data_IF_979074859262
#
_entry.id   IF_979074859262
#
_cell.length_a   1.000
_cell.length_b   1.000
_cell.length_c   1.000
_cell.angle_alpha   90.00
_cell.angle_beta   90.00
_cell.angle_gamma   90.00
#
_symmetry.space_group_name_H-M   'P 1'
#
loop_
_entity.id
_entity.type
_entity.pdbx_description
1 polymer ?
#
# COMPACT_ATOMS: atom_id res chain seq x y z
N UNK A 1 6.82 20.53 17.17
CA UNK A 1 5.89 21.55 17.49
C UNK A 1 5.04 21.72 16.05
N UNK A 2 4.15 20.92 16.04
CA UNK A 2 3.18 19.60 14.79
C UNK A 2 2.07 20.35 15.01
N UNK A 3 1.51 21.50 15.28
CA UNK A 3 0.06 22.22 15.82
C UNK A 3 -0.73 22.29 14.13
N UNK A 4 0.23 22.60 13.43
CA UNK A 4 -0.56 22.99 11.85
C UNK A 4 -0.84 22.06 11.15
N UNK A 5 0.12 20.61 10.87
CA UNK A 5 -0.55 19.48 10.39
C UNK A 5 -1.43 18.88 10.86
N UNK A 6 -1.66 19.06 12.33
CA UNK A 6 -2.24 18.05 13.07
C UNK A 6 -4.08 18.73 13.19
N UNK A 7 -3.64 19.92 13.27
CA UNK A 7 -4.90 21.08 13.36
C UNK A 7 -5.45 21.13 11.88
N UNK A 8 -4.75 20.41 10.97
CA UNK A 8 -5.46 20.66 9.20
C UNK A 8 -6.23 19.55 9.54
N UNK A 9 -5.32 18.39 9.61
CA UNK A 9 -5.80 16.70 9.46
C UNK A 9 -7.19 16.66 10.09
N UNK A 10 -7.32 16.93 12.06
CA UNK A 10 -8.75 16.88 12.39
C UNK A 10 -9.86 17.90 12.16
N UNK A 11 -9.06 19.03 11.07
CA UNK A 11 -10.54 19.94 10.66
C UNK A 11 -10.73 18.71 9.25
N UNK A 12 -10.28 18.36 8.29
CA UNK A 12 -10.75 17.33 7.44
C UNK A 12 -11.15 15.67 7.85
N UNK A 13 -10.94 15.71 8.78
CA UNK A 13 -10.65 14.14 9.55
C UNK A 13 -10.05 13.44 8.80
N UNK A 14 -8.82 13.90 8.53
CA UNK A 14 -8.04 12.76 8.17
C UNK A 14 -7.18 12.73 9.15
N UNK A 15 -6.32 10.91 9.45
CA UNK A 15 -4.85 10.75 10.26
C UNK A 15 -3.70 11.78 10.27
N UNK A 16 -3.36 11.82 10.92
CA UNK A 16 -1.80 12.83 10.91
C UNK A 16 -1.07 12.20 11.60
N UNK A 17 0.27 11.74 10.99
CA UNK A 17 1.62 11.09 11.41
C UNK A 17 3.12 11.83 11.49
N UNK A 18 3.76 12.19 11.82
CA UNK A 18 5.38 13.05 11.60
C UNK A 18 6.02 11.60 11.09
N UNK A 19 6.65 10.96 10.14
CA UNK A 19 7.63 10.66 9.81
C UNK A 19 9.12 10.86 9.18
N UNK A 20 10.18 10.53 10.05
CA UNK A 20 11.18 10.64 9.09
C UNK A 20 11.79 9.37 8.50
N UNK A 21 12.04 9.60 7.20
CA UNK A 21 12.80 8.83 6.50
C UNK A 21 14.07 8.27 6.20
N UNK A 22 14.89 9.60 7.27
CA UNK A 22 16.37 9.40 7.73
C UNK A 22 16.80 8.48 9.01
N UNK A 23 15.74 8.57 9.90
CA UNK A 23 15.96 8.24 11.01
C UNK A 23 15.10 6.83 11.22
N UNK A 24 14.18 6.75 10.02
CA UNK A 24 13.32 5.78 10.42
C UNK A 24 12.22 5.62 10.72
N UNK A 25 12.21 6.84 11.71
CA UNK A 25 10.97 7.22 12.79
C UNK A 25 9.73 7.15 12.66
N UNK A 26 8.71 6.26 12.94
CA UNK A 26 7.50 6.07 12.53
C UNK A 26 7.00 6.06 11.72
N UNK A 27 7.75 5.63 10.07
CA UNK A 27 7.41 4.92 8.99
C UNK A 27 7.02 4.08 9.25
N UNK A 28 7.08 2.86 9.90
CA UNK A 28 6.64 1.76 10.18
C UNK A 28 4.77 1.85 10.66
N UNK A 29 4.90 2.57 11.34
CA UNK A 29 3.65 3.11 12.40
C UNK A 29 2.73 3.66 11.66
N UNK A 30 3.45 4.57 10.42
CA UNK A 30 2.64 5.48 9.64
C UNK A 30 1.73 4.28 8.12
N UNK A 31 2.28 3.54 8.19
CA UNK A 31 2.04 2.09 6.90
C UNK A 31 0.95 1.56 7.51
N UNK A 32 1.65 0.80 8.83
CA UNK A 32 0.57 0.35 9.61
C UNK A 32 -1.00 0.81 10.15
N UNK A 33 -0.76 1.92 10.39
CA UNK A 33 -2.01 2.78 10.58
C UNK A 33 -2.48 2.97 9.33
N UNK A 34 -2.33 3.17 8.30
CA UNK A 34 -3.39 3.53 7.13
C UNK A 34 -3.40 2.06 6.77
N UNK A 35 -2.81 0.80 6.81
CA UNK A 35 -3.10 -0.29 6.65
C UNK A 35 -4.59 -1.13 7.60
N UNK A 36 -4.77 -0.80 8.62
CA UNK A 36 -5.66 -1.12 9.61
C UNK A 36 -6.82 -0.35 9.66
N UNK A 37 -6.82 1.26 9.10
CA UNK A 37 -7.88 1.89 8.73
C UNK A 37 -8.70 1.74 7.42
N UNK A 38 -7.84 1.00 6.46
CA UNK A 38 -8.75 0.35 4.75
C UNK A 38 -8.79 -0.37 5.22
N UNK A 39 -8.28 -1.62 6.18
CA UNK A 39 -8.88 -3.07 6.67
C UNK A 39 -10.30 -2.70 7.21
N UNK A 40 -10.72 -1.68 8.44
CA UNK A 40 -11.38 -1.68 9.22
C UNK A 40 -12.75 -0.94 8.22
N UNK A 41 -12.29 -0.08 7.15
CA UNK A 41 -13.38 -0.10 6.24
C UNK A 41 -13.85 -0.84 5.57
N UNK A 42 -13.00 -2.13 5.48
CA UNK A 42 -13.23 -3.02 3.92
C UNK A 42 -14.71 -3.95 4.81
N UNK A 43 -14.19 -3.97 6.24
CA UNK A 43 -14.71 -4.64 7.22
C UNK A 43 -16.22 -4.08 7.40
N UNK A 44 -16.02 -2.81 7.64
CA UNK A 44 -17.31 -2.32 8.20
C UNK A 44 -18.36 -2.00 6.63
N UNK A 45 -17.54 -2.65 5.26
CA UNK A 45 -18.46 -1.84 4.18
C UNK A 45 -18.53 -0.70 3.70
N UNK A 46 -17.45 0.13 4.09
CA UNK A 46 -17.31 1.61 3.42
C UNK A 46 -16.38 1.45 2.42
N UNK A 47 -15.84 0.67 2.20
CA UNK A 47 -14.78 0.48 1.49
C UNK A 47 -15.39 -1.25 0.96
N UNK A 48 -15.14 -1.17 -0.72
CA UNK A 48 -15.50 -2.30 -1.17
C UNK A 48 -15.05 -2.76 -2.51
N UNK A 49 -14.75 -3.95 -3.13
CA UNK A 49 -14.14 -4.12 -3.74
C UNK A 49 -15.24 -3.81 -5.36
N UNK A 50 -14.40 -3.23 -6.43
CA UNK A 50 -14.90 -2.81 -7.63
C UNK A 50 -14.52 -3.62 -8.70
N UNK A 51 -14.98 -4.23 -9.55
CA UNK A 51 -14.71 -4.85 -10.63
C UNK A 51 -13.97 -3.85 -11.69
N UNK A 52 -12.61 -3.97 -12.10
CA UNK A 52 -11.62 -3.30 -13.01
C UNK A 52 -11.19 -1.86 -12.04
N UNK A 53 -11.30 -2.27 -10.53
CA UNK A 53 -10.47 -1.46 -9.66
C UNK A 53 -9.32 -1.59 -8.88
N UNK A 54 -8.02 -1.34 -9.26
CA UNK A 54 -7.29 -2.20 -8.39
C UNK A 54 -6.72 -1.56 -7.26
N UNK A 55 -6.99 -0.71 -6.60
CA UNK A 55 -7.19 -0.24 -5.12
C UNK A 55 -7.21 -0.85 -4.21
N UNK A 56 -8.28 -1.79 -4.22
CA UNK A 56 -8.34 -3.06 -3.39
C UNK A 56 -8.95 -4.34 -4.18
N UNK A 57 -7.82 -5.28 -3.74
CA UNK A 57 -7.77 -6.78 -4.21
C UNK A 57 -8.32 -7.93 -2.97
N UNK A 58 -8.90 -8.84 -3.66
CA UNK A 58 -8.98 -10.08 -2.80
C UNK A 58 -7.80 -10.50 -2.89
N UNK A 59 -7.00 -10.76 -2.24
CA UNK A 59 -5.23 -11.98 -2.39
C UNK A 59 -6.14 -13.12 -3.43
N UNK A 60 -5.25 -13.76 -4.36
CA UNK A 60 -5.12 -15.00 -4.52
C UNK A 60 -5.66 -16.03 -3.54
N UNK A 61 -6.76 -16.33 -3.75
CA UNK A 61 -7.50 -17.70 -2.56
C UNK A 61 -6.70 -18.42 -2.67
N UNK A 62 -5.34 -19.03 -2.22
CA UNK A 62 -4.41 -19.92 -2.20
C UNK A 62 -4.31 -20.73 -3.77
N UNK A 63 -4.03 -19.75 -4.98
CA UNK A 63 -4.33 -20.47 -6.01
C UNK A 63 -3.13 -20.97 -6.20
N UNK A 64 -2.75 -22.65 -6.00
CA UNK A 64 -1.67 -23.48 -6.42
C UNK A 64 -0.24 -22.59 -6.96
N UNK A 65 0.99 -22.72 -6.08
CA UNK A 65 1.73 -22.81 -6.27
C UNK A 65 2.54 -22.48 -7.51
N UNK A 66 2.83 -21.25 -7.62
CA UNK A 66 3.27 -20.71 -8.84
C UNK A 66 5.16 -21.47 -8.69
N UNK A 67 4.99 -22.77 -9.50
CA UNK A 67 6.80 -23.49 -9.76
C UNK A 67 7.24 -22.49 -10.67
N UNK A 68 8.36 -22.01 -10.14
CA UNK A 68 9.09 -21.00 -11.02
C UNK A 68 10.00 -22.65 -11.81
N UNK A 69 9.46 -23.37 -13.01
CA UNK A 69 9.82 -24.18 -14.06
C UNK A 69 9.65 -23.56 -15.26
N UNK A 70 9.00 -22.87 -16.00
CA UNK A 70 9.31 -22.58 -17.27
C UNK A 70 9.07 -20.96 -17.44
N UNK A 71 10.24 -20.81 -17.92
CA UNK A 71 10.68 -19.59 -18.33
C UNK A 71 11.59 -19.55 -19.63
N UNK A 72 11.33 -20.50 -20.59
CA UNK A 72 12.77 -20.87 -22.07
C UNK A 72 12.32 -20.23 -22.52
N UNK A 73 12.26 -18.77 -22.43
CA UNK A 73 11.75 -17.86 -23.65
C UNK A 73 13.42 -16.83 -23.69
N UNK A 74 13.75 -16.65 -24.77
CA UNK A 74 15.13 -16.32 -25.14
C UNK A 74 14.77 -14.54 -25.08
N UNK A 75 15.69 -14.03 -24.29
CA UNK A 75 15.50 -13.04 -24.05
C UNK A 75 17.06 -12.21 -24.75
N UNK A 76 17.52 -11.79 -25.98
CA UNK A 76 18.10 -11.22 -26.60
C UNK A 76 18.50 -9.81 -25.29
N UNK A 77 20.14 -9.89 -25.25
CA UNK A 77 20.39 -8.16 -24.48
C UNK A 77 19.82 -7.06 -25.28
N UNK A 78 18.94 -6.28 -24.46
CA UNK A 78 18.66 -4.97 -24.66
C UNK A 78 19.74 -4.20 -24.54
N UNK A 79 20.59 -3.84 -25.21
CA UNK A 79 21.42 -2.54 -24.98
C UNK A 79 20.84 -1.44 -24.56
N UNK A 80 21.18 -1.27 -23.20
CA UNK A 80 20.74 0.42 -22.82
C UNK A 80 22.14 1.24 -23.03
N UNK A 81 21.93 1.88 -23.42
CA UNK A 81 22.99 3.06 -23.63
C UNK A 81 22.50 4.48 -22.66
N UNK A 82 23.01 4.44 -21.63
CA UNK A 82 23.50 5.43 -20.92
C UNK A 82 24.85 5.83 -20.11
#
# INVERSE_FOLDING_TARGET
MYEEGEYFAKYHRIKFIETSAVTGENVEEAFTMMAREVNARLESGALRLVDGWEGIKCGLARSKSISLSDVSESFAPSSCSC
#
